data_IF_312678806842
#
_entry.id   IF_312678806842
#
_cell.length_a   1.000
_cell.length_b   1.000
_cell.length_c   1.000
_cell.angle_alpha   90.00
_cell.angle_beta   90.00
_cell.angle_gamma   90.00
#
_symmetry.space_group_name_H-M   'P 1'
#
loop_
_entity.id
_entity.type
_entity.pdbx_description
1 polymer ?
#
# COMPACT_ATOMS: atom_id res chain seq x y z
N UNK A 1 6.69 6.85 35.78
CA UNK A 1 5.81 6.64 34.87
C UNK A 1 6.43 5.10 34.27
N UNK A 2 6.13 3.91 34.63
CA UNK A 2 6.41 3.01 34.05
C UNK A 2 5.28 2.12 33.09
N UNK A 3 5.44 2.22 32.02
CA UNK A 3 4.75 2.02 30.88
C UNK A 3 4.67 0.65 31.18
N UNK A 4 3.23 0.05 31.16
CA UNK A 4 3.29 -1.81 31.26
C UNK A 4 2.72 -2.02 29.61
N UNK A 5 3.53 -3.44 29.18
CA UNK A 5 3.15 -3.32 28.10
C UNK A 5 1.76 -3.88 27.87
N UNK A 6 1.03 -4.21 29.13
CA UNK A 6 -0.42 -4.28 28.30
C UNK A 6 -1.01 -2.88 27.64
N UNK A 7 -0.52 -1.53 28.52
CA UNK A 7 -0.58 0.24 27.94
C UNK A 7 -0.85 0.05 26.34
N UNK A 8 0.43 -0.56 25.68
CA UNK A 8 0.67 -0.68 23.96
C UNK A 8 -0.49 -1.73 23.54
N UNK A 9 -1.01 -2.29 24.05
CA UNK A 9 -2.20 -3.55 23.46
C UNK A 9 -3.07 -2.90 23.13
N UNK A 10 -3.89 -1.70 23.62
CA UNK A 10 -5.12 -1.09 23.21
C UNK A 10 -4.85 -0.08 22.04
N UNK A 11 -3.47 -0.40 21.63
CA UNK A 11 -3.54 0.22 19.94
C UNK A 11 -5.04 -0.18 19.14
N UNK A 12 -5.90 0.57 18.56
CA UNK A 12 -6.93 0.93 17.78
C UNK A 12 -6.89 -0.86 16.81
N UNK A 13 -7.79 -1.83 17.07
CA UNK A 13 -8.20 -2.80 16.38
C UNK A 13 -7.82 -2.88 15.16
N UNK A 14 -6.85 -3.79 14.62
CA UNK A 14 -6.32 -3.13 13.29
C UNK A 14 -7.59 -3.97 12.23
N UNK A 15 -8.16 -2.94 11.34
CA UNK A 15 -8.78 -3.85 10.11
C UNK A 15 -8.46 -5.32 10.08
N UNK A 16 -9.19 -6.28 10.27
CA UNK A 16 -8.85 -7.42 10.06
C UNK A 16 -8.19 -8.06 9.22
N UNK A 17 -7.21 -8.44 8.40
CA UNK A 17 -6.29 -8.57 7.34
C UNK A 17 -6.87 -10.00 7.32
N UNK A 18 -7.39 -10.33 6.18
CA UNK A 18 -7.74 -11.49 5.64
C UNK A 18 -7.39 -12.44 4.05
N UNK A 19 -6.15 -12.77 4.83
CA UNK A 19 -5.54 -13.46 3.79
C UNK A 19 -5.99 -14.59 2.95
N UNK A 20 -7.06 -15.15 3.36
CA UNK A 20 -7.89 -16.13 2.77
C UNK A 20 -8.44 -15.63 1.66
N UNK A 21 -8.72 -14.43 0.86
CA UNK A 21 -8.67 -13.74 -0.29
C UNK A 21 -7.73 -14.05 -1.25
N UNK A 22 -6.32 -14.55 -1.13
CA UNK A 22 -5.36 -14.75 -1.89
C UNK A 22 -5.65 -16.55 -2.36
N UNK A 23 -6.26 -17.24 -2.11
CA UNK A 23 -6.85 -18.41 -2.60
C UNK A 23 -8.19 -18.26 -3.69
N UNK A 24 -8.61 -16.98 -3.64
CA UNK A 24 -9.71 -16.81 -4.54
C UNK A 24 -8.94 -17.09 -6.22
N UNK A 25 -9.27 -18.00 -6.91
CA UNK A 25 -9.44 -18.50 -8.38
C UNK A 25 -8.32 -17.15 -9.11
N UNK A 26 -8.82 -16.18 -8.86
CA UNK A 26 -8.41 -15.05 -10.14
C UNK A 26 -7.69 -14.03 -9.30
N UNK A 27 -7.70 -13.50 -7.95
CA UNK A 27 -6.94 -12.51 -7.06
C UNK A 27 -5.23 -13.05 -7.37
N UNK A 28 -4.60 -14.01 -7.49
CA UNK A 28 -3.33 -13.99 -8.02
C UNK A 28 -2.98 -13.24 -8.81
N UNK A 29 -3.63 -14.15 -10.29
CA UNK A 29 -3.54 -13.76 -11.73
C UNK A 29 -3.45 -12.17 -11.69
N UNK A 30 -4.87 -11.23 -11.35
CA UNK A 30 -5.06 -10.12 -11.17
C UNK A 30 -4.11 -9.66 -10.55
N UNK A 31 -3.29 -9.64 -9.31
CA UNK A 31 -2.29 -8.95 -8.88
C UNK A 31 -1.06 -9.12 -9.42
N UNK A 32 -0.84 -10.34 -10.13
CA UNK A 32 0.69 -10.23 -11.13
C UNK A 32 0.59 -9.22 -12.28
N UNK A 33 -0.76 -9.53 -12.58
CA UNK A 33 -0.79 -8.59 -14.09
C UNK A 33 -0.94 -7.10 -13.77
N UNK A 34 -1.49 -6.64 -12.48
CA UNK A 34 -1.03 -5.27 -11.91
C UNK A 34 0.25 -5.11 -11.32
N UNK A 35 0.89 -5.86 -10.93
CA UNK A 35 2.15 -5.52 -10.67
C UNK A 35 2.86 -5.46 -11.84
N UNK A 36 2.76 -6.53 -12.79
CA UNK A 36 3.55 -6.10 -14.01
C UNK A 36 3.87 -4.92 -15.13
N UNK A 37 2.25 -4.38 -14.70
CA UNK A 37 1.96 -3.09 -15.52
C UNK A 37 2.71 -1.60 -14.87
N UNK A 38 3.01 -2.21 -13.28
CA UNK A 38 3.56 -1.04 -12.55
C UNK A 38 4.70 -0.95 -12.44
N UNK A 39 5.26 -2.02 -12.57
CA UNK A 39 7.14 -2.47 -12.75
C UNK A 39 7.43 -1.86 -14.26
N UNK A 40 6.57 -1.78 -15.11
CA UNK A 40 6.71 -1.33 -16.61
C UNK A 40 6.70 0.65 -16.17
N UNK A 41 5.43 0.44 -15.64
CA UNK A 41 5.46 2.25 -15.39
C UNK A 41 6.24 2.70 -15.14
N UNK A 42 6.66 2.45 -13.55
CA UNK A 42 7.34 2.66 -12.07
C UNK A 42 8.79 2.20 -11.84
N UNK A 43 9.34 1.74 -13.08
CA UNK A 43 10.20 0.37 -12.91
C UNK A 43 11.76 0.78 -12.75
N UNK A 44 12.15 1.92 -12.43
CA UNK A 44 13.22 3.07 -11.91
C UNK A 44 12.70 3.52 -10.10
N UNK A 45 12.17 3.08 -9.65
CA UNK A 45 11.07 3.72 -8.55
C UNK A 45 10.29 2.44 -7.83
N UNK A 46 9.78 1.51 -8.24
CA UNK A 46 8.92 0.38 -8.26
C UNK A 46 9.01 -1.05 -8.66
N UNK A 47 9.65 -1.67 -7.95
CA UNK A 47 10.15 -3.29 -8.66
C UNK A 47 8.72 -4.11 -8.53
N UNK A 48 9.07 -5.37 -9.42
CA UNK A 48 7.25 -6.50 -9.46
C UNK A 48 7.07 -6.71 -8.40
N UNK A 49 8.34 -7.13 -7.45
CA UNK A 49 8.24 -8.23 -6.63
C UNK A 49 7.02 -7.07 -5.41
N UNK A 50 7.78 -5.54 -5.23
CA UNK A 50 7.03 -4.92 -4.23
C UNK A 50 5.99 -4.56 -4.35
N UNK A 51 5.49 -4.58 -5.52
CA UNK A 51 4.03 -4.07 -6.35
C UNK A 51 3.34 -5.20 -6.24
N UNK A 52 4.17 -5.94 -6.19
CA UNK A 52 2.70 -7.97 -6.33
C UNK A 52 2.93 -8.08 -4.55
N UNK A 53 3.39 -7.51 -3.39
CA UNK A 53 3.10 -7.70 -2.90
C UNK A 53 2.58 -6.92 -1.89
N UNK A 54 2.23 -5.17 -2.34
CA UNK A 54 1.44 -4.06 -2.24
C UNK A 54 0.06 -4.35 -2.92
N UNK A 55 0.01 -5.33 -3.89
CA UNK A 55 -1.42 -5.19 -4.35
C UNK A 55 -1.98 -6.84 -3.50
N UNK A 56 -1.48 -7.58 -3.51
CA UNK A 56 -1.67 -8.72 -2.28
C UNK A 56 -2.18 -7.99 -0.77
N UNK A 57 -1.38 -6.87 -0.46
CA UNK A 57 -1.60 -6.10 1.12
C UNK A 57 -3.00 -5.40 0.58
N UNK A 58 -3.13 -5.05 -0.20
CA UNK A 58 -4.67 -4.23 -0.87
C UNK A 58 -5.59 -4.93 -0.99
N UNK A 59 -5.49 -6.14 -1.29
CA UNK A 59 -6.59 -7.45 -1.56
C UNK A 59 -6.86 -8.06 -0.09
N UNK A 60 -6.21 -8.07 0.94
CA UNK A 60 -6.66 -9.06 1.89
C UNK A 60 -7.04 -7.66 3.05
N UNK A 61 -6.33 -6.43 2.85
CA UNK A 61 -7.03 -5.16 3.92
C UNK A 61 -8.39 -5.08 3.31
N UNK A 62 -9.07 -5.69 2.42
CA UNK A 62 -10.34 -5.43 1.58
C UNK A 62 -11.08 -6.48 0.84
N UNK A 63 -10.63 -7.55 1.94
CA UNK A 63 -11.18 -8.63 0.98
C UNK A 63 -12.90 -9.18 1.32
N UNK A 64 -13.78 -8.71 2.04
CA UNK A 64 -15.12 -8.03 1.22
C UNK A 64 -15.75 -7.51 0.25
N UNK A 65 -14.68 -6.31 -0.01
CA UNK A 65 -14.80 -5.75 -1.69
C UNK A 65 -14.08 -6.76 -2.91
N UNK A 66 -12.93 -7.18 -2.37
CA UNK A 66 -12.59 -8.15 -3.28
C UNK A 66 -13.42 -8.93 -4.04
N UNK A 67 -13.98 -9.60 -2.65
CA UNK A 67 -15.29 -11.03 -3.17
C UNK A 67 -16.55 -10.36 -3.53
N UNK A 68 -16.81 -9.27 -3.09
CA UNK A 68 -17.96 -8.16 -3.66
C UNK A 68 -17.80 -8.66 -5.32
N UNK A 69 -16.94 -7.38 -5.84
CA UNK A 69 -16.05 -7.46 -7.02
C UNK A 69 -16.15 -8.61 -7.76
N UNK A 70 -15.40 -9.62 -7.80
CA UNK A 70 -15.37 -10.71 -8.43
C UNK A 70 -16.70 -11.79 -8.56
N UNK A 71 -17.73 -11.28 -7.23
CA UNK A 71 -18.76 -12.32 -7.51
C UNK A 71 -19.99 -11.51 -8.12
N UNK A 72 -20.11 -9.57 -8.13
CA UNK A 72 -20.29 -8.86 -8.81
C UNK A 72 -20.43 -8.53 -10.89
N UNK A 73 -19.06 -8.65 -10.54
CA UNK A 73 -18.18 -7.90 -11.58
C UNK A 73 -16.87 -8.22 -12.27
N UNK A 74 -16.12 -9.52 -11.96
CA UNK A 74 -15.46 -10.17 -12.36
C UNK A 74 -14.24 -9.49 -12.04
N UNK A 75 -12.83 -10.48 -12.70
CA UNK A 75 -11.67 -10.27 -12.87
C UNK A 75 -11.53 -8.55 -13.52
N UNK A 76 -11.63 -8.44 -14.37
CA UNK A 76 -11.85 -6.54 -15.27
C UNK A 76 -12.13 -5.97 -14.49
N UNK A 77 -12.80 -5.58 -13.56
CA UNK A 77 -12.96 -4.06 -12.71
C UNK A 77 -12.53 -4.64 -11.62
N UNK A 78 -12.02 -5.57 -11.20
CA UNK A 78 -11.03 -6.43 -9.61
C UNK A 78 -9.40 -5.63 -10.35
N UNK A 79 -8.60 -5.66 -11.33
CA UNK A 79 -7.77 -5.24 -12.03
C UNK A 79 -7.69 -3.89 -12.15
N UNK A 80 -8.91 -3.51 -12.50
CA UNK A 80 -8.97 -1.73 -12.40
C UNK A 80 -8.78 -1.31 -10.97
N UNK A 81 -9.77 -1.74 -10.15
CA UNK A 81 -10.17 -1.16 -8.66
C UNK A 81 -8.83 -1.58 -8.20
N UNK A 82 -8.02 -2.56 -8.14
CA UNK A 82 -6.82 -2.90 -7.72
C UNK A 82 -5.44 -1.77 -8.40
N UNK A 83 -5.47 -1.39 -9.33
CA UNK A 83 -4.54 -0.74 -9.94
C UNK A 83 -4.59 0.57 -9.85
N UNK A 84 -5.74 0.87 -9.44
CA UNK A 84 -6.25 2.43 -8.96
C UNK A 84 -5.09 2.71 -7.63
N UNK A 85 -5.80 1.62 -6.57
CA UNK A 85 -5.74 1.63 -5.45
C UNK A 85 -3.94 1.80 -4.94
N UNK A 86 -3.56 0.86 -5.33
CA UNK A 86 -2.06 0.26 -5.64
C UNK A 86 -1.48 2.00 -6.20
N UNK A 87 -1.89 2.94 -7.00
CA UNK A 87 -1.82 4.16 -7.55
C UNK A 87 -1.92 4.75 -6.37
N UNK A 88 -3.08 5.22 -5.76
CA UNK A 88 -3.23 5.89 -4.79
C UNK A 88 -2.27 5.99 -3.69
N UNK A 89 -2.31 4.62 -3.51
CA UNK A 89 -0.84 4.24 -1.89
C UNK A 89 0.61 4.96 -2.81
N UNK A 90 0.76 4.24 -3.89
CA UNK A 90 2.37 4.99 -4.10
C UNK A 90 2.55 6.47 -4.19
N UNK A 91 1.62 6.93 -4.74
CA UNK A 91 1.22 8.29 -5.17
C UNK A 91 1.25 9.40 -4.02
N UNK A 92 0.67 8.34 -2.44
CA UNK A 92 0.68 9.10 -1.32
C UNK A 92 2.19 8.78 -0.41
N UNK A 93 2.75 7.77 -1.13
CA UNK A 93 4.27 7.41 -0.52
C UNK A 93 5.00 7.93 -1.19
N UNK A 94 5.02 8.17 -2.55
CA UNK A 94 6.01 9.84 -2.75
C UNK A 94 6.18 10.24 -2.38
N UNK A 95 4.85 11.32 -1.93
CA UNK A 95 4.62 12.46 -1.61
C UNK A 95 5.00 12.71 -0.36
N UNK A 96 4.89 11.94 0.63
CA UNK A 96 5.76 11.62 1.88
C UNK A 96 6.98 11.88 1.61
N UNK A 97 7.48 10.83 0.94
CA UNK A 97 9.07 10.70 0.51
C UNK A 97 9.56 12.33 0.31
N UNK A 98 8.60 12.39 -0.78
CA UNK A 98 9.36 13.68 -1.24
C UNK A 98 9.35 14.97 -0.18
N UNK A 99 8.17 14.92 0.52
CA UNK A 99 8.19 15.55 1.82
C UNK A 99 9.29 15.24 2.82
N UNK A 100 9.95 14.40 3.30
CA UNK A 100 10.94 14.28 4.20
C UNK A 100 12.44 15.48 3.41
N UNK A 101 11.72 16.06 4.19
CA UNK A 101 13.50 17.29 4.38
C UNK A 101 14.57 16.19 5.34
N UNK A 102 15.70 15.81 4.74
CA UNK A 102 16.78 15.99 5.70
C UNK A 102 16.84 16.74 6.57
N UNK A 103 16.93 16.23 8.28
CA UNK A 103 17.42 16.88 9.29
C UNK A 103 18.90 17.80 8.94
N UNK A 104 19.89 17.55 8.39
CA UNK A 104 20.71 18.45 7.63
C UNK A 104 20.30 19.61 7.09
N UNK A 105 19.25 19.57 5.88
CA UNK A 105 18.71 20.24 5.02
C UNK A 105 17.74 21.41 5.70
N UNK A 106 17.24 20.91 6.74
CA UNK A 106 16.19 21.69 7.74
C UNK A 106 17.47 22.24 8.59
N UNK A 107 18.70 22.23 9.24
CA UNK A 107 19.23 22.56 9.94
C UNK A 107 20.35 23.63 8.93
N UNK A 108 20.31 23.39 8.26
CA UNK A 108 21.05 24.34 6.95
C UNK A 108 19.75 25.40 6.58
N UNK A 109 18.58 25.26 6.42
CA UNK A 109 17.72 26.21 6.47
C UNK A 109 17.80 27.12 7.65
N UNK A 110 17.51 26.58 8.75
CA UNK A 110 17.12 27.35 10.01
C UNK A 110 18.80 28.07 10.40
N UNK A 111 19.62 28.21 10.22
CA UNK A 111 20.92 28.65 10.49
C UNK A 111 21.38 30.10 9.37
N UNK A 112 20.59 29.23 7.98
CA UNK A 112 20.41 30.73 7.36
C UNK A 112 19.13 31.55 7.09
N UNK A 113 18.44 30.72 7.98
CA UNK A 113 16.74 31.98 8.43
C UNK A 113 17.21 32.45 9.42
N UNK A 114 18.64 32.62 10.26
CA UNK A 114 18.81 33.57 11.51
C UNK A 114 17.91 33.54 12.73
N UNK A 115 17.35 32.37 12.87
CA UNK A 115 16.95 32.17 14.31
C UNK A 115 17.90 31.38 15.53
#
# INVERSE_FOLDING_TARGET
MTLLLADLESAEAPTAVDWSVLTEPQVESVAQAVARAFARDYGLTLEYDDALQEAFMVAAERAPTVRQILSQHGAGLLHRWMGQRLRDRWLTDAKHRSAHVSYEAVTHAAERSGL
#
